data_IF_258735208933
#
_entry.id   IF_258735208933
#
_cell.length_a   1.000
_cell.length_b   1.000
_cell.length_c   1.000
_cell.angle_alpha   90.00
_cell.angle_beta   90.00
_cell.angle_gamma   90.00
#
_symmetry.space_group_name_H-M   'P 1'
#
loop_
_entity.id
_entity.type
_entity.pdbx_description
1 polymer ?
#
# COMPACT_ATOMS: atom_id res chain seq x y z
N UNK A 1 -8.21 16.43 -21.72
CA UNK A 1 -6.27 15.74 -21.32
C UNK A 1 -6.49 14.31 -20.69
N UNK A 2 -5.86 13.64 -21.06
CA UNK A 2 -6.12 12.60 -20.20
C UNK A 2 -4.74 13.04 -19.03
N UNK A 3 -5.13 12.56 -17.99
CA UNK A 3 -4.66 12.32 -16.43
C UNK A 3 -3.11 11.62 -16.29
N UNK A 4 -2.23 12.58 -15.55
CA UNK A 4 -0.96 12.15 -15.95
C UNK A 4 -0.61 10.86 -14.68
N UNK A 5 -0.40 9.54 -15.72
CA UNK A 5 -0.19 8.73 -14.12
C UNK A 5 1.10 8.74 -13.33
N UNK A 6 1.09 8.86 -12.03
CA UNK A 6 1.96 8.83 -11.03
C UNK A 6 1.90 8.05 -10.11
N UNK A 7 3.39 7.07 -9.77
CA UNK A 7 3.88 6.38 -8.96
C UNK A 7 4.64 7.15 -7.80
N UNK A 8 4.41 6.48 -6.45
CA UNK A 8 4.90 6.79 -5.62
C UNK A 8 6.19 5.66 -4.81
N UNK A 9 7.21 5.93 -5.37
CA UNK A 9 8.07 4.49 -4.92
C UNK A 9 8.60 4.99 -3.10
N UNK A 10 8.02 4.27 -2.56
CA UNK A 10 8.76 4.31 -1.28
C UNK A 10 9.32 3.06 -0.60
N UNK A 11 10.18 3.33 0.75
CA UNK A 11 10.86 2.19 1.56
C UNK A 11 11.48 2.37 1.89
N UNK A 12 12.13 1.91 3.66
CA UNK A 12 13.19 1.95 4.32
C UNK A 12 14.34 2.59 3.94
N UNK A 13 15.31 3.22 4.28
CA UNK A 13 16.88 3.83 4.24
C UNK A 13 17.68 2.20 3.77
N UNK A 14 18.15 2.56 2.64
CA UNK A 14 19.10 1.30 1.48
C UNK A 14 17.85 0.56 1.25
N UNK A 15 17.18 0.14 1.18
CA UNK A 15 15.95 -0.67 0.79
C UNK A 15 15.88 -0.75 -0.69
N UNK A 16 16.66 0.11 -1.68
CA UNK A 16 17.03 0.33 -3.16
C UNK A 16 16.46 0.62 -4.02
N UNK A 17 15.72 1.83 -3.25
CA UNK A 17 14.71 2.73 -4.28
C UNK A 17 15.26 2.93 -5.19
N UNK A 18 16.51 3.94 -5.31
CA UNK A 18 16.91 4.54 -6.15
C UNK A 18 18.03 3.32 -7.23
N UNK A 19 18.00 2.81 -6.67
CA UNK A 19 18.77 1.30 -7.65
C UNK A 19 17.99 0.90 -8.86
N UNK A 20 16.33 1.14 -7.70
CA UNK A 20 14.80 0.23 -9.12
C UNK A 20 15.02 1.74 -9.90
N UNK A 21 14.94 2.72 -9.27
CA UNK A 21 14.45 3.74 -10.21
C UNK A 21 15.72 3.99 -11.51
N UNK A 22 16.75 3.81 -11.09
CA UNK A 22 18.19 3.51 -11.61
C UNK A 22 17.87 2.82 -13.10
N UNK A 23 17.42 2.17 -12.50
CA UNK A 23 17.43 0.60 -13.45
C UNK A 23 16.27 0.75 -14.14
N UNK A 24 15.04 1.23 -13.81
CA UNK A 24 14.08 1.80 -14.72
C UNK A 24 14.11 2.53 -15.96
N UNK A 25 14.94 3.60 -15.39
CA UNK A 25 15.48 4.89 -16.40
C UNK A 25 16.13 4.28 -17.29
N UNK A 26 17.22 3.10 -17.10
CA UNK A 26 18.03 2.49 -17.87
C UNK A 26 17.41 1.80 -19.23
N UNK A 27 16.38 0.96 -18.85
CA UNK A 27 15.25 -0.03 -19.91
C UNK A 27 14.57 0.76 -20.77
N UNK A 28 14.78 0.17 -21.77
CA UNK A 28 14.25 0.64 -23.03
C UNK A 28 12.32 0.24 -23.14
N UNK A 29 11.75 0.92 -21.91
CA UNK A 29 10.35 0.49 -22.37
C UNK A 29 9.22 1.60 -22.89
N UNK A 30 9.66 2.31 -23.79
CA UNK A 30 9.17 3.05 -24.47
C UNK A 30 8.27 4.65 -23.97
N UNK A 31 8.71 4.78 -22.64
CA UNK A 31 8.02 6.04 -22.15
C UNK A 31 8.48 6.75 -21.53
N UNK A 32 8.48 7.51 -21.18
CA UNK A 32 8.95 9.11 -20.87
C UNK A 32 8.85 9.55 -19.97
N UNK A 33 9.61 9.48 -18.74
CA UNK A 33 9.59 9.13 -17.10
C UNK A 33 9.74 10.72 -16.83
N UNK A 34 9.35 11.33 -15.86
CA UNK A 34 9.75 12.66 -15.45
C UNK A 34 9.65 12.24 -13.75
N UNK A 35 10.99 12.03 -13.09
CA UNK A 35 11.28 12.21 -12.12
C UNK A 35 11.32 13.17 -10.97
N UNK A 36 10.63 12.81 -9.66
CA UNK A 36 10.86 13.91 -8.52
C UNK A 36 11.57 12.97 -7.62
N UNK A 37 12.42 13.09 -6.86
CA UNK A 37 13.48 13.27 -5.47
C UNK A 37 12.73 14.05 -4.65
N UNK A 38 12.47 13.24 -3.20
CA UNK A 38 12.09 14.38 -2.84
C UNK A 38 13.10 13.91 -0.99
N UNK A 39 14.26 14.10 -1.13
CA UNK A 39 15.05 14.06 -0.26
C UNK A 39 14.84 15.28 0.73
N UNK A 40 14.86 15.00 2.25
CA UNK A 40 14.59 15.61 3.32
C UNK A 40 15.96 15.48 4.40
N UNK A 41 16.76 16.17 4.08
CA UNK A 41 17.93 16.53 4.53
C UNK A 41 17.92 18.13 5.24
N UNK A 42 18.73 18.48 6.00
CA UNK A 42 19.03 19.97 6.89
C UNK A 42 19.96 20.60 6.20
N UNK A 43 20.41 19.73 4.90
CA UNK A 43 21.85 20.53 3.73
C UNK A 43 21.26 20.48 2.80
N UNK A 44 20.98 21.44 1.72
CA UNK A 44 20.88 22.30 0.52
C UNK A 44 21.04 20.93 -0.33
N UNK A 45 20.71 19.96 -0.82
CA UNK A 45 20.32 19.21 -1.75
C UNK A 45 19.35 19.53 -2.74
N UNK A 46 19.74 20.00 -3.63
CA UNK A 46 18.65 20.11 -4.68
C UNK A 46 17.82 19.50 -4.96
N UNK A 47 16.72 20.00 -4.93
CA UNK A 47 15.03 18.45 -5.50
C UNK A 47 15.18 18.45 -7.22
N UNK A 48 16.00 17.62 -7.87
CA UNK A 48 16.47 17.55 -8.46
C UNK A 48 15.19 16.63 -9.30
N UNK A 49 14.62 17.49 -10.73
CA UNK A 49 13.68 16.81 -11.22
C UNK A 49 13.94 16.53 -12.37
N UNK A 50 14.43 15.39 -12.60
CA UNK A 50 14.95 14.26 -13.95
C UNK A 50 13.69 14.16 -14.53
N UNK A 51 13.87 14.27 -16.24
CA UNK A 51 13.08 14.24 -17.54
C UNK A 51 13.96 13.25 -18.19
N UNK A 52 13.45 12.00 -18.46
CA UNK A 52 14.66 10.99 -19.23
C UNK A 52 13.39 11.53 -20.90
N UNK A 53 13.84 11.78 -22.00
CA UNK A 53 13.90 11.80 -23.01
C UNK A 53 14.87 10.60 -23.24
N UNK A 54 14.08 9.36 -24.30
CA UNK A 54 15.19 8.31 -25.03
C UNK A 54 16.09 8.77 -26.18
N UNK A 55 16.73 10.14 -25.95
CA UNK A 55 17.65 10.48 -26.79
C UNK A 55 18.46 11.61 -25.80
N UNK A 56 18.73 11.55 -24.94
CA UNK A 56 20.52 12.16 -24.17
C UNK A 56 19.68 13.82 -23.65
N UNK A 57 18.64 13.46 -23.04
CA UNK A 57 18.63 14.94 -22.20
C UNK A 57 18.07 14.43 -20.59
N UNK A 58 18.75 14.92 -19.71
CA UNK A 58 18.29 14.28 -18.36
C UNK A 58 18.14 16.21 -18.20
N UNK A 59 16.83 16.85 -17.39
CA UNK A 59 16.97 17.75 -17.46
C UNK A 59 16.79 18.16 -15.75
N UNK A 60 17.99 18.86 -15.20
CA UNK A 60 17.64 18.91 -13.88
C UNK A 60 17.28 20.17 -13.72
N UNK A 61 16.25 20.71 -12.93
CA UNK A 61 15.78 21.11 -12.63
C UNK A 61 15.98 22.32 -10.89
N UNK A 62 16.89 22.74 -10.64
CA UNK A 62 17.48 23.36 -9.42
C UNK A 62 16.60 24.22 -9.15
N UNK A 63 15.69 24.10 -8.20
CA UNK A 63 14.75 24.97 -7.51
C UNK A 63 15.00 25.26 -5.95
N UNK A 64 16.28 26.78 -6.14
CA UNK A 64 16.83 26.69 -4.25
C UNK A 64 15.89 26.67 -3.15
N UNK A 65 16.19 26.45 -2.38
CA UNK A 65 15.72 26.91 -1.26
C UNK A 65 14.39 27.49 -0.65
N UNK A 66 13.24 26.52 -0.41
CA UNK A 66 12.61 27.42 0.57
C UNK A 66 12.06 26.05 1.44
N UNK A 67 11.98 26.29 2.68
CA UNK A 67 12.19 25.35 4.10
C UNK A 67 10.72 25.54 4.44
N UNK A 68 9.36 25.03 4.34
CA UNK A 68 8.03 24.84 4.40
C UNK A 68 7.72 24.16 3.64
N UNK A 69 6.93 22.68 4.58
CA UNK A 69 5.83 21.91 4.24
C UNK A 69 6.39 20.96 3.17
N UNK A 70 6.75 19.64 3.34
CA UNK A 70 7.05 18.49 2.18
C UNK A 70 5.90 18.29 1.24
N UNK A 71 4.58 19.07 1.80
CA UNK A 71 3.61 18.92 0.81
C UNK A 71 3.47 20.05 -0.30
N UNK A 72 3.82 21.30 0.15
CA UNK A 72 3.73 22.29 -0.55
C UNK A 72 5.39 22.48 -1.60
N UNK A 73 5.95 21.92 -1.39
CA UNK A 73 7.43 21.69 -2.76
C UNK A 73 6.99 20.77 -3.71
N UNK A 74 6.53 19.49 -3.43
CA UNK A 74 5.67 18.78 -4.67
C UNK A 74 4.94 19.29 -5.16
N UNK A 75 3.49 20.06 -4.63
CA UNK A 75 2.26 20.34 -5.09
C UNK A 75 2.85 21.54 -6.29
N UNK A 76 4.32 22.09 -5.77
CA UNK A 76 4.69 23.40 -6.58
C UNK A 76 5.77 22.86 -8.17
N UNK A 77 6.60 21.26 -7.48
CA UNK A 77 6.90 20.69 -8.19
C UNK A 77 6.20 20.39 -9.65
N UNK A 78 4.79 19.49 -9.51
CA UNK A 78 3.90 19.13 -10.13
C UNK A 78 3.52 20.31 -11.18
N UNK A 79 3.04 21.34 -10.16
CA UNK A 79 2.31 22.07 -11.22
C UNK A 79 3.33 22.58 -11.97
N UNK A 80 4.69 22.63 -11.47
CA UNK A 80 5.77 23.56 -12.59
C UNK A 80 5.89 22.20 -13.76
N UNK A 81 5.91 20.76 -13.55
CA UNK A 81 5.85 20.14 -14.59
C UNK A 81 4.64 20.24 -15.35
N UNK A 82 3.65 20.54 -15.18
CA UNK A 82 2.30 20.36 -15.68
C UNK A 82 2.69 21.39 -16.43
N UNK A 83 2.89 22.90 -16.09
CA UNK A 83 3.04 24.16 -16.99
C UNK A 83 3.88 23.94 -18.11
N UNK A 84 5.36 23.17 -18.15
CA UNK A 84 6.00 23.11 -18.83
C UNK A 84 5.75 22.29 -19.85
N UNK A 85 5.27 21.36 -19.60
CA UNK A 85 4.34 20.09 -20.28
C UNK A 85 3.44 20.43 -21.23
N UNK A 86 2.63 21.71 -20.84
CA UNK A 86 1.38 22.59 -21.51
C UNK A 86 1.95 23.63 -22.43
N UNK A 87 3.44 24.27 -22.31
CA UNK A 87 4.09 24.99 -22.88
C UNK A 87 4.94 24.10 -24.00
N UNK A 88 5.37 22.65 -23.91
CA UNK A 88 5.79 22.06 -24.53
C UNK A 88 7.46 22.41 -24.62
N UNK A 89 7.67 22.45 -23.62
CA UNK A 89 9.05 23.00 -23.32
C UNK A 89 9.52 21.37 -22.77
N UNK A 90 8.62 20.61 -22.38
CA UNK A 90 9.31 19.03 -21.74
C UNK A 90 8.07 18.35 -22.13
N UNK A 91 8.30 16.89 -22.29
CA UNK A 91 7.26 15.68 -22.76
C UNK A 91 7.66 14.26 -21.77
N UNK A 92 6.74 13.92 -21.27
CA UNK A 92 6.30 12.81 -20.52
C UNK A 92 4.98 12.17 -20.16
N UNK A 93 5.16 11.18 -20.19
CA UNK A 93 4.15 9.95 -20.08
C UNK A 93 3.59 9.63 -18.57
N UNK A 94 4.75 9.82 -18.00
CA UNK A 94 4.45 9.17 -16.44
C UNK A 94 5.03 10.06 -15.64
N UNK A 95 4.78 9.88 -14.10
CA UNK A 95 5.80 10.64 -12.97
C UNK A 95 5.84 9.67 -12.21
N UNK A 96 7.51 9.68 -11.79
CA UNK A 96 7.53 8.71 -10.82
C UNK A 96 8.33 9.81 -9.35
N UNK A 97 7.50 9.70 -8.12
CA UNK A 97 8.10 9.98 -7.03
C UNK A 97 8.56 9.48 -6.16
N UNK A 98 10.37 9.53 -5.90
CA UNK A 98 11.21 8.83 -5.03
C UNK A 98 10.67 9.80 -3.20
N UNK A 99 10.26 8.95 -2.47
CA UNK A 99 10.22 9.53 -0.87
C UNK A 99 11.92 9.24 -0.48
N UNK A 100 12.38 9.82 0.85
CA UNK A 100 12.94 9.52 1.79
C UNK A 100 12.78 7.91 2.24
N UNK A 101 13.71 7.47 2.82
CA UNK A 101 13.54 5.84 3.18
C UNK A 101 12.76 6.40 4.98
N UNK A 102 12.90 7.61 5.48
CA UNK A 102 11.90 7.92 6.61
C UNK A 102 10.31 8.40 6.64
N UNK A 103 10.13 8.63 5.19
CA UNK A 103 8.99 9.50 4.89
C UNK A 103 8.07 8.52 4.97
N UNK A 104 6.62 8.87 5.46
CA UNK A 104 5.44 8.29 5.22
C UNK A 104 4.90 8.58 4.10
N UNK A 105 4.35 7.67 2.98
CA UNK A 105 3.74 8.16 2.03
C UNK A 105 2.39 8.78 1.75
N UNK A 106 1.95 8.80 3.10
CA UNK A 106 0.45 9.00 3.24
C UNK A 106 0.29 11.05 2.67
N UNK A 107 0.84 11.53 3.26
CA UNK A 107 0.99 12.74 3.13
C UNK A 107 1.06 12.95 1.86
N UNK A 108 2.33 12.52 0.72
CA UNK A 108 2.51 12.30 -0.93
C UNK A 108 1.38 11.88 -1.64
N UNK A 109 0.22 11.02 -1.41
CA UNK A 109 -0.58 10.44 -1.82
C UNK A 109 -1.77 11.33 -1.58
N UNK A 110 -2.10 11.75 -0.63
CA UNK A 110 -3.32 12.73 0.31
C UNK A 110 -3.05 13.72 -1.32
N UNK A 111 -1.73 14.46 -1.37
CA UNK A 111 -1.58 15.65 -2.60
C UNK A 111 -2.06 15.47 -3.61
N UNK A 112 -2.50 14.37 -4.33
CA UNK A 112 -3.07 13.70 -5.31
C UNK A 112 -5.03 14.26 -5.66
N UNK A 113 -5.05 14.12 -4.24
CA UNK A 113 -6.93 14.32 -3.47
C UNK A 113 -7.43 14.97 -3.31
N UNK A 114 -6.31 16.16 -2.94
CA UNK A 114 -6.92 17.80 -1.99
C UNK A 114 -6.61 18.67 -2.63
N UNK A 115 -5.43 18.58 -3.57
CA UNK A 115 -5.14 19.65 -4.54
C UNK A 115 -5.76 19.58 -5.85
N UNK A 116 -6.43 21.07 -6.22
CA UNK A 116 -7.15 20.74 -7.00
C UNK A 116 -6.64 21.04 -8.93
N UNK A 117 -5.39 21.94 -8.57
CA UNK A 117 -4.24 21.62 -9.49
C UNK A 117 -3.78 20.46 -10.10
N UNK A 118 -3.37 19.89 -8.90
CA UNK A 118 -2.34 18.20 -8.89
C UNK A 118 -3.44 17.67 -9.26
N UNK A 119 -5.20 17.16 -8.85
CA UNK A 119 -5.84 16.51 -9.23
C UNK A 119 -6.45 16.66 -10.87
N UNK A 120 -6.47 17.93 -11.42
CA UNK A 120 -6.93 18.47 -12.14
C UNK A 120 -5.97 17.88 -13.93
N UNK A 121 -4.24 18.02 -13.60
CA UNK A 121 -3.36 17.15 -14.30
C UNK A 121 -3.02 15.45 -14.37
N UNK A 122 -2.77 15.19 -12.46
CA UNK A 122 -2.49 14.16 -12.36
C UNK A 122 -3.45 12.84 -11.83
N UNK A 123 -3.10 11.98 -12.23
CA UNK A 123 -3.44 10.27 -10.87
C UNK A 123 -2.52 9.82 -10.59
N UNK A 124 -2.63 9.87 -9.59
CA UNK A 124 -2.14 8.51 -8.34
C UNK A 124 -2.15 7.19 -8.97
N UNK A 125 -1.64 6.82 -9.51
CA UNK A 125 -1.24 4.86 -9.96
C UNK A 125 -1.58 4.09 -8.88
N UNK A 126 -0.36 3.86 -8.15
CA UNK A 126 -0.08 3.50 -6.80
C UNK A 126 1.46 3.80 -6.17
N UNK A 127 1.08 3.16 -4.96
CA UNK A 127 2.40 3.43 -4.03
C UNK A 127 3.23 1.76 -3.94
N UNK A 128 4.69 1.88 -4.35
CA UNK A 128 5.11 0.81 -4.35
C UNK A 128 6.16 0.79 -3.40
N UNK A 129 6.37 -0.06 -2.70
CA UNK A 129 7.02 -0.27 -1.49
C UNK A 129 8.26 -1.03 -1.60
N UNK A 130 9.86 -1.02 -1.75
CA UNK A 130 10.81 -1.77 -1.87
C UNK A 130 11.09 -1.75 -0.27
N UNK A 131 11.52 -3.43 0.01
CA UNK A 131 11.72 -4.12 1.41
C UNK A 131 13.31 -4.65 1.29
N UNK A 132 14.02 -4.22 2.16
CA UNK A 132 15.21 -4.95 2.00
C UNK A 132 15.10 -6.34 3.05
N UNK A 133 15.07 -7.61 2.29
CA UNK A 133 14.87 -8.69 2.86
C UNK A 133 16.06 -8.60 4.22
N UNK A 134 16.80 -8.24 4.25
CA UNK A 134 18.22 -9.12 5.12
C UNK A 134 17.56 -7.92 6.38
N UNK A 135 17.36 -6.61 6.10
CA UNK A 135 16.58 -5.77 7.40
C UNK A 135 16.01 -5.84 8.02
N UNK A 136 14.54 -6.10 7.14
CA UNK A 136 12.92 -5.48 7.04
C UNK A 136 12.50 -5.94 8.61
N UNK A 137 13.30 -7.38 9.01
CA UNK A 137 12.46 -7.78 9.99
C UNK A 137 12.72 -7.06 11.76
N UNK A 138 14.22 -6.48 11.62
CA UNK A 138 14.21 -5.74 12.45
C UNK A 138 13.71 -4.25 12.50
N UNK A 139 13.84 -3.86 10.80
CA UNK A 139 13.57 -2.15 10.50
C UNK A 139 11.73 -2.30 10.71
N UNK A 140 10.66 -2.99 10.80
CA UNK A 140 9.71 -3.46 10.86
C UNK A 140 9.35 -3.56 12.66
N UNK A 141 10.43 -3.74 13.24
CA UNK A 141 9.79 -3.56 15.18
C UNK A 141 10.84 -2.67 15.35
N UNK A 142 11.59 -2.22 15.20
CA UNK A 142 12.53 -0.88 15.51
C UNK A 142 11.52 0.89 15.03
N UNK A 143 10.80 0.84 13.66
CA UNK A 143 10.80 2.19 13.22
C UNK A 143 8.69 1.66 12.68
N UNK A 144 8.09 2.74 13.19
CA UNK A 144 6.79 2.59 12.94
C UNK A 144 6.65 3.06 10.73
N UNK A 145 7.47 3.97 10.86
CA UNK A 145 7.56 4.64 9.17
C UNK A 145 7.75 3.53 8.27
N UNK A 146 8.49 2.52 8.70
CA UNK A 146 8.92 0.97 8.11
C UNK A 146 7.04 0.56 7.75
N UNK A 147 6.46 0.74 8.76
CA UNK A 147 5.47 -0.27 9.13
C UNK A 147 4.31 0.56 7.94
N UNK A 148 4.42 2.01 8.27
CA UNK A 148 3.89 2.70 7.63
C UNK A 148 3.71 2.24 6.14
N UNK A 149 5.11 2.49 5.57
CA UNK A 149 5.24 2.51 4.04
C UNK A 149 5.14 1.06 3.87
N UNK A 150 4.67 -0.36 4.29
CA UNK A 150 4.09 -1.52 3.88
C UNK A 150 2.56 -1.08 3.86
N UNK A 151 1.88 -0.66 4.71
CA UNK A 151 0.32 -0.55 4.83
C UNK A 151 0.16 0.23 3.86
N UNK A 152 0.72 1.23 3.99
CA UNK A 152 0.40 2.21 2.11
C UNK A 152 0.37 1.40 0.92
N UNK A 153 1.34 0.59 0.66
CA UNK A 153 2.02 -0.23 -0.41
C UNK A 153 0.51 -0.95 -1.25
N UNK A 154 0.51 -0.68 -2.52
CA UNK A 154 -0.08 -1.36 -3.68
C UNK A 154 0.61 -2.52 -4.32
N UNK A 155 1.64 -2.22 -3.87
CA UNK A 155 2.80 -3.72 -4.26
C UNK A 155 3.99 -3.41 -3.44
N UNK A 156 4.35 -4.80 -2.87
CA UNK A 156 5.87 -4.34 -2.48
C UNK A 156 7.20 -5.54 -3.38
N UNK A 157 8.11 -4.82 -3.11
CA UNK A 157 8.94 -5.67 -3.79
C UNK A 157 10.47 -5.34 -3.02
N UNK A 158 11.19 -6.63 -2.81
CA UNK A 158 11.59 -7.67 -1.82
C UNK A 158 13.24 -6.87 -2.92
N UNK A 159 14.26 -6.71 -1.96
CA UNK A 159 15.45 -6.33 -2.16
C UNK A 159 16.40 -7.25 -1.87
N UNK A 160 17.52 -7.77 -1.95
CA UNK A 160 18.45 -8.27 -1.55
C UNK A 160 17.83 -9.67 -1.06
N UNK A 161 17.06 -10.36 -1.67
CA UNK A 161 16.72 -11.72 -1.16
C UNK A 161 17.99 -12.47 -1.62
N UNK A 162 18.95 -12.25 -1.80
CA UNK A 162 20.35 -13.08 -2.61
C UNK A 162 21.30 -13.26 -1.24
N UNK A 163 21.11 -11.87 -0.11
CA UNK A 163 21.34 -12.15 0.88
C UNK A 163 20.60 -12.96 2.50
N UNK A 164 19.82 -13.50 2.28
CA UNK A 164 19.04 -14.18 3.30
C UNK A 164 18.51 -15.62 2.83
N UNK A 165 18.19 -16.79 3.33
CA UNK A 165 17.58 -17.72 3.35
C UNK A 165 15.96 -17.85 3.21
N UNK A 166 16.16 -18.86 2.17
CA UNK A 166 14.61 -19.02 1.63
C UNK A 166 13.61 -19.12 3.01
N UNK A 167 14.28 -19.13 4.60
CA UNK A 167 13.10 -19.26 5.56
C UNK A 167 12.89 -17.99 5.70
N UNK A 168 13.90 -17.56 5.96
CA UNK A 168 13.71 -15.57 6.04
C UNK A 168 12.87 -15.05 5.28
N UNK A 169 13.12 -15.36 4.08
CA UNK A 169 12.19 -14.95 2.82
C UNK A 169 10.79 -14.79 3.38
N UNK A 170 9.87 -16.27 3.50
CA UNK A 170 8.87 -17.01 3.68
C UNK A 170 8.99 -15.94 5.63
N UNK A 171 8.93 -16.49 6.15
CA UNK A 171 8.85 -15.63 7.21
C UNK A 171 8.52 -13.83 7.47
N UNK A 172 9.57 -13.25 6.34
CA UNK A 172 9.28 -11.82 5.78
C UNK A 172 8.00 -11.46 5.61
N UNK A 173 8.06 -12.46 4.07
CA UNK A 173 6.42 -12.28 3.48
C UNK A 173 5.22 -12.53 4.29
N UNK A 174 5.38 -13.27 5.15
CA UNK A 174 3.97 -13.80 6.33
C UNK A 174 3.75 -12.12 7.29
N UNK A 175 4.88 -12.01 7.69
CA UNK A 175 4.88 -10.60 8.20
C UNK A 175 4.53 -9.00 7.56
N UNK A 176 4.72 -9.14 6.46
CA UNK A 176 4.43 -8.29 5.41
C UNK A 176 3.02 -8.37 4.66
N UNK A 177 1.89 -9.87 4.90
CA UNK A 177 0.50 -9.90 4.19
C UNK A 177 0.23 -9.61 5.66
N UNK A 178 0.32 -9.80 7.10
CA UNK A 178 -0.18 -9.64 7.99
C UNK A 178 -0.18 -7.83 8.16
N UNK A 179 0.41 -7.45 7.86
CA UNK A 179 0.61 -5.72 7.73
C UNK A 179 -0.91 -5.35 6.57
N UNK A 180 0.05 -5.97 5.45
CA UNK A 180 -0.69 -5.24 4.28
C UNK A 180 -1.32 -6.96 3.18
N UNK A 181 -2.26 -7.59 3.75
CA UNK A 181 -2.64 -8.40 2.48
C UNK A 181 -2.82 -8.60 1.09
N UNK A 182 -2.97 -7.16 0.89
CA UNK A 182 -3.72 -6.55 -0.05
C UNK A 182 -2.48 -6.32 -1.11
N UNK A 183 -1.24 -5.86 -0.74
CA UNK A 183 -0.40 -5.88 -1.69
C UNK A 183 0.58 -7.45 -2.18
N UNK A 184 0.70 -7.29 -3.30
CA UNK A 184 1.43 -8.33 -4.16
C UNK A 184 2.92 -8.46 -3.83
N UNK A 185 3.59 -9.23 -3.69
CA UNK A 185 5.04 -9.37 -3.09
C UNK A 185 5.83 -9.62 -4.20
N UNK A 186 6.79 -9.19 -4.57
CA UNK A 186 7.69 -9.40 -5.92
C UNK A 186 9.19 -9.05 -5.39
N UNK A 187 9.82 -9.98 -5.90
CA UNK A 187 11.06 -10.05 -5.96
C UNK A 187 12.04 -8.83 -6.77
N UNK A 188 12.96 -8.03 -6.50
CA UNK A 188 13.68 -7.25 -7.17
C UNK A 188 15.03 -6.88 -6.89
N UNK A 189 15.76 -8.14 -6.97
CA UNK A 189 17.48 -8.20 -6.75
C UNK A 189 18.52 -7.38 -7.72
N UNK A 190 18.83 -6.74 -7.26
CA UNK A 190 19.53 -5.47 -8.05
C UNK A 190 19.40 -4.47 -8.69
N UNK A 191 17.45 -3.95 -8.09
CA UNK A 191 16.49 -3.42 -8.75
C UNK A 191 16.05 -4.00 -10.31
N UNK A 192 16.27 -5.50 -10.21
CA UNK A 192 15.65 -5.79 -11.05
C UNK A 192 13.79 -6.21 -11.24
N UNK A 193 13.09 -5.78 -11.37
CA UNK A 193 11.56 -5.72 -11.13
C UNK A 193 10.90 -5.98 -13.04
N UNK A 194 10.11 -6.87 -13.25
CA UNK A 194 9.29 -6.05 -14.47
C UNK A 194 8.79 -4.92 -14.14
N UNK A 195 8.84 -4.15 -15.37
CA UNK A 195 8.31 -2.59 -15.52
C UNK A 195 6.93 -2.81 -14.97
N UNK A 196 6.12 -3.68 -15.71
CA UNK A 196 4.76 -3.98 -14.86
C UNK A 196 4.51 -4.11 -13.56
N UNK A 197 5.68 -4.70 -12.69
CA UNK A 197 5.30 -4.86 -11.09
C UNK A 197 6.25 -3.19 -10.45
N UNK A 198 6.10 -2.53 -11.50
CA UNK A 198 6.49 -0.67 -10.71
C UNK A 198 5.16 0.27 -11.38
N UNK A 199 5.16 0.44 -12.63
CA UNK A 199 4.31 1.45 -13.56
C UNK A 199 2.92 0.42 -14.01
N UNK A 200 1.87 1.28 -13.94
CA UNK A 200 0.68 0.92 -14.98
C UNK A 200 -0.04 -0.01 -13.58
N UNK A 201 0.09 0.08 -12.23
CA UNK A 201 -0.34 -0.90 -11.70
C UNK A 201 -1.90 -0.60 -11.38
N UNK A 202 -2.37 0.43 -11.34
CA UNK A 202 -3.58 0.99 -11.29
C UNK A 202 -4.22 1.33 -10.01
N UNK A 203 -3.26 1.21 -8.95
CA UNK A 203 -3.56 0.86 -7.44
C UNK A 203 -4.78 1.26 -6.89
N UNK A 204 -5.03 3.25 -7.39
CA UNK A 204 -5.82 3.60 -6.87
C UNK A 204 -7.07 4.15 -8.21
N UNK A 205 -7.18 3.12 -9.53
CA UNK A 205 -8.14 2.93 -10.39
C UNK A 205 -9.01 1.87 -10.11
N UNK A 206 -9.88 1.81 -8.53
CA UNK A 206 -10.56 0.03 -9.03
C UNK A 206 -11.97 -0.31 -9.76
N UNK A 207 -12.00 0.33 -11.18
CA UNK A 207 -12.93 -0.19 -11.94
C UNK A 207 -11.98 -0.94 -12.59
N UNK A 208 -10.88 -0.36 -13.27
CA UNK A 208 -9.73 -0.56 -13.94
C UNK A 208 -9.26 -2.38 -13.49
N UNK A 209 -8.99 -2.45 -12.12
CA UNK A 209 -8.57 -3.73 -11.06
C UNK A 209 -9.55 -4.93 -10.94
N UNK A 210 -10.73 -4.69 -10.84
CA UNK A 210 -11.80 -5.66 -10.51
C UNK A 210 -11.75 -6.51 -12.31
N UNK A 211 -11.61 -5.68 -13.30
CA UNK A 211 -11.47 -6.11 -14.55
C UNK A 211 -10.16 -6.78 -14.56
N UNK A 212 -9.00 -6.43 -13.96
CA UNK A 212 -7.85 -7.12 -14.34
C UNK A 212 -7.23 -8.23 -13.49
N UNK A 213 -7.92 -8.12 -12.07
CA UNK A 213 -7.84 -8.83 -11.09
C UNK A 213 -8.70 -9.65 -10.44
N UNK A 214 -9.59 -10.94 -11.17
CA UNK A 214 -10.49 -11.50 -10.34
C UNK A 214 -10.51 -11.84 -8.73
N UNK A 215 -9.26 -11.82 -8.66
CA UNK A 215 -8.47 -11.87 -7.49
C UNK A 215 -8.46 -11.40 -6.27
N UNK A 216 -8.46 -9.88 -6.42
CA UNK A 216 -8.31 -8.93 -6.17
C UNK A 216 -9.72 -8.53 -4.72
N UNK A 217 -11.09 -9.79 -4.67
CA UNK A 217 -11.69 -10.23 -4.16
C UNK A 217 -11.34 -11.18 -3.26
N UNK A 218 -10.29 -12.21 -3.78
CA UNK A 218 -10.09 -13.34 -3.02
C UNK A 218 -8.72 -13.06 -1.77
N UNK A 219 -9.32 -13.37 -0.22
CA UNK A 219 -8.35 -13.26 0.52
C UNK A 219 -7.39 -14.81 0.61
N UNK A 220 -6.76 -15.00 0.27
CA UNK A 220 -6.72 -16.14 0.63
C UNK A 220 -5.52 -16.00 1.92
N UNK A 221 -6.30 -16.56 2.98
CA UNK A 221 -6.30 -16.96 3.47
C UNK A 221 -7.69 -17.11 5.37
N UNK A 222 -8.40 -17.84 4.54
CA UNK A 222 -9.08 -19.03 5.48
C UNK A 222 -9.29 -20.37 5.40
N UNK A 223 -7.61 -21.15 4.84
CA UNK A 223 -7.65 -22.27 5.81
C UNK A 223 -7.93 -22.26 7.20
N UNK A 224 -8.62 -22.16 7.98
CA UNK A 224 -9.31 -22.35 9.04
C UNK A 224 -8.45 -24.06 9.69
N UNK A 225 -7.68 -23.61 9.74
CA UNK A 225 -7.25 -25.35 10.77
C UNK A 225 -7.55 -25.40 12.03
N UNK A 226 -8.83 -25.43 11.81
CA UNK A 226 -9.37 -26.21 13.00
C UNK A 226 -9.04 -27.44 13.39
N UNK A 227 -8.15 -27.37 14.05
CA UNK A 227 -7.92 -28.57 14.41
C UNK A 227 -8.53 -29.16 16.16
N UNK A 228 -9.59 -29.40 15.56
CA UNK A 228 -10.43 -30.38 16.68
C UNK A 228 -9.49 -31.49 17.08
N UNK A 229 -8.92 -31.16 18.28
CA UNK A 229 -7.84 -32.30 19.13
C UNK A 229 -8.76 -32.61 19.89
N UNK A 230 -9.68 -33.80 18.99
CA UNK A 230 -10.33 -34.85 20.09
C UNK A 230 -9.32 -35.57 20.88
N UNK A 231 -8.94 -35.14 22.09
CA UNK A 231 -8.51 -35.96 23.18
C UNK A 231 -9.21 -37.19 23.24
N UNK A 232 -9.40 -38.52 22.65
CA UNK A 232 -9.96 -39.48 23.68
C UNK A 232 -9.15 -39.91 24.50
N UNK A 233 -9.65 -39.76 26.20
CA UNK A 233 -8.82 -40.15 26.80
C UNK A 233 -8.98 -41.95 27.20
N UNK A 234 -8.06 -42.38 26.23
CA UNK A 234 -7.71 -44.16 26.62
C UNK A 234 -6.83 -44.07 28.20
N UNK A 235 -7.56 -44.69 29.11
CA UNK A 235 -6.93 -44.98 30.53
C UNK A 235 -5.81 -45.95 30.37
N UNK A 236 -4.95 -46.18 30.95
CA UNK A 236 -4.14 -46.73 31.31
C UNK A 236 -2.43 -46.63 31.04
N UNK A 237 -1.29 -46.16 31.52
CA UNK A 237 -0.72 -46.83 31.88
C UNK A 237 0.49 -46.04 32.79
N UNK A 238 0.82 -46.34 34.03
CA UNK A 238 1.41 -46.20 34.84
C UNK A 238 3.05 -46.26 34.56
N UNK A 239 3.44 -44.75 34.88
CA UNK A 239 4.98 -44.90 34.88
C UNK A 239 5.54 -43.62 35.58
N UNK A 240 6.38 -44.08 37.23
CA UNK A 240 6.96 -43.36 37.60
C UNK A 240 7.88 -42.51 36.82
N UNK A 241 8.22 -41.00 36.82
CA UNK A 241 9.61 -40.42 36.71
C UNK A 241 9.63 -39.44 37.32
N UNK A 242 11.22 -39.39 38.29
CA UNK A 242 11.64 -38.55 38.90
C UNK A 242 11.68 -37.50 38.13
N UNK A 243 11.53 -36.03 38.47
CA UNK A 243 11.39 -34.95 38.24
C UNK A 243 12.76 -34.45 39.21
N UNK A 244 13.49 -34.17 37.43
CA UNK A 244 14.88 -33.19 37.64
C UNK A 244 14.51 -31.89 37.03
N UNK A 245 14.86 -30.81 38.11
CA UNK A 245 14.42 -29.80 37.73
C UNK A 245 15.45 -28.51 36.97
N UNK A 246 15.37 -28.52 35.67
CA UNK A 246 16.20 -28.08 34.61
C UNK A 246 15.97 -27.91 33.42
N UNK A 247 14.95 -27.81 33.23
CA UNK A 247 14.80 -27.48 31.64
C UNK A 247 13.61 -26.51 31.23
N UNK A 248 13.58 -25.46 31.35
CA UNK A 248 13.76 -23.77 31.21
C UNK A 248 13.72 -24.24 29.50
N UNK A 249 12.62 -24.63 28.77
CA UNK A 249 12.55 -24.16 27.36
C UNK A 249 11.46 -22.84 27.41
N UNK A 250 11.85 -21.95 27.83
CA UNK A 250 11.36 -20.60 27.39
C UNK A 250 11.24 -20.30 26.04
N UNK A 251 10.08 -20.76 25.27
CA UNK A 251 9.67 -20.45 24.16
C UNK A 251 8.76 -18.90 24.38
N UNK A 252 9.89 -18.22 23.83
CA UNK A 252 9.49 -17.01 23.97
C UNK A 252 9.22 -17.06 22.08
N UNK A 253 7.87 -17.00 22.11
CA UNK A 253 7.21 -16.76 21.19
C UNK A 253 7.18 -15.23 21.26
N UNK A 254 8.32 -14.54 20.79
CA UNK A 254 8.19 -13.11 20.34
C UNK A 254 7.12 -12.72 19.89
N UNK A 255 5.91 -12.03 20.31
CA UNK A 255 5.30 -11.35 19.66
C UNK A 255 5.12 -10.15 19.43
N UNK A 256 6.04 -10.37 18.16
CA UNK A 256 6.12 -8.96 17.70
C UNK A 256 4.76 -8.26 17.30
N UNK A 257 4.64 -7.28 17.95
CA UNK A 257 3.18 -6.40 18.04
C UNK A 257 3.29 -5.69 16.96
N UNK A 258 3.17 -5.71 15.63
CA UNK A 258 3.10 -4.84 14.78
C UNK A 258 1.88 -3.82 14.87
N UNK A 259 2.00 -2.48 15.08
CA UNK A 259 1.26 -1.52 15.77
C UNK A 259 -0.15 -1.58 14.19
N UNK A 260 1.25 -1.87 13.18
CA UNK A 260 -0.01 -1.52 11.73
C UNK A 260 -0.36 -2.56 11.41
N UNK A 261 -1.93 -3.52 11.11
CA UNK A 261 -2.19 -4.44 11.01
C UNK A 261 -3.35 -3.71 10.00
N UNK A 262 -4.25 -5.50 9.26
CA UNK A 262 -5.22 -5.09 8.39
C UNK A 262 -6.15 -6.21 8.77
N UNK A 263 -7.69 -5.51 8.56
CA UNK A 263 -9.01 -6.77 8.84
C UNK A 263 -9.59 -6.66 7.92
N UNK A 264 -10.31 -7.70 7.37
CA UNK A 264 -11.70 -7.57 6.00
C UNK A 264 -13.00 -7.54 7.00
N UNK A 265 -13.79 -7.10 6.47
CA UNK A 265 -14.96 -6.80 6.44
C UNK A 265 -15.77 -7.65 4.77
N UNK A 266 -16.52 -9.03 5.56
CA UNK A 266 -17.55 -9.34 4.06
C UNK A 266 -18.91 -9.52 4.77
N UNK A 267 -19.69 -9.41 3.50
CA UNK A 267 -21.30 -9.55 3.57
C UNK A 267 -21.79 -10.12 2.52
N UNK A 268 -22.58 -10.84 2.32
CA UNK A 268 -23.22 -11.23 1.30
C UNK A 268 -24.35 -10.30 1.25
N UNK A 269 -24.98 -9.69 2.33
CA UNK A 269 -26.25 -8.96 2.38
C UNK A 269 -25.97 -7.56 1.90
N UNK A 270 -26.89 -6.81 1.49
CA UNK A 270 -26.14 -5.05 1.09
C UNK A 270 -26.07 -3.78 2.15
N UNK A 271 -26.00 -3.11 1.84
CA UNK A 271 -25.87 -2.10 2.52
C UNK A 271 -26.81 -1.17 2.02
N UNK A 272 -27.21 -0.42 3.38
CA UNK A 272 -28.21 0.59 3.51
C UNK A 272 -27.85 1.90 3.35
N UNK A 273 -27.25 2.56 1.82
CA UNK A 273 -26.70 3.90 1.60
C UNK A 273 -26.97 5.17 2.66
N UNK A 274 -27.71 5.33 3.00
CA UNK A 274 -27.82 6.36 4.52
C UNK A 274 -26.93 5.70 5.59
N UNK A 275 -27.10 4.54 5.62
CA UNK A 275 -26.42 4.35 7.10
C UNK A 275 -24.95 4.24 6.75
N UNK A 276 -25.02 3.70 5.70
CA UNK A 276 -23.15 3.39 5.38
C UNK A 276 -22.65 4.65 5.17
N UNK A 277 -23.19 6.02 4.51
CA UNK A 277 -22.49 7.05 4.46
C UNK A 277 -22.11 7.64 5.93
N UNK A 278 -23.02 7.55 6.64
CA UNK A 278 -23.42 8.35 7.90
C UNK A 278 -22.13 7.46 8.80
N UNK A 279 -21.91 6.47 8.56
CA UNK A 279 -20.81 5.56 9.72
C UNK A 279 -19.40 5.81 9.08
N UNK A 280 -19.19 5.41 8.05
CA UNK A 280 -18.14 5.68 7.17
C UNK A 280 -17.61 7.36 7.37
N UNK A 281 -18.50 8.50 7.29
CA UNK A 281 -18.12 9.87 7.77
C UNK A 281 -17.86 9.85 9.06
N UNK A 282 -18.33 9.38 10.44
CA UNK A 282 -17.86 9.13 11.51
C UNK A 282 -16.32 8.09 11.85
N UNK A 283 -16.59 7.10 11.21
CA UNK A 283 -15.18 6.08 11.27
C UNK A 283 -13.88 7.10 10.79
N UNK A 284 -13.96 7.96 9.52
CA UNK A 284 -12.94 9.18 8.45
C UNK A 284 -13.06 10.26 9.68
N UNK A 285 -13.86 10.86 10.56
CA UNK A 285 -13.83 11.70 11.25
C UNK A 285 -13.13 11.25 13.12
N UNK A 286 -13.09 10.11 13.08
CA UNK A 286 -12.64 9.63 14.56
C UNK A 286 -11.42 9.11 14.29
N UNK A 287 -11.07 7.56 13.05
CA UNK A 287 -10.09 7.38 13.06
C UNK A 287 -9.20 7.57 12.20
N UNK A 288 -9.42 8.43 11.39
CA UNK A 288 -8.84 8.77 9.97
C UNK A 288 -7.49 8.81 10.03
N UNK A 289 -6.64 9.75 11.18
CA UNK A 289 -5.62 9.83 11.26
C UNK A 289 -4.90 8.09 11.43
N UNK A 290 -5.83 7.31 12.20
CA UNK A 290 -4.87 6.30 12.56
C UNK A 290 -5.27 5.22 11.40
N UNK A 291 -6.06 5.48 10.19
CA UNK A 291 -6.53 4.85 9.10
C UNK A 291 -5.38 5.21 8.27
N UNK A 292 -4.44 4.67 7.98
CA UNK A 292 -3.86 4.59 6.66
C UNK A 292 -4.34 4.22 5.44
N UNK A 293 -4.67 3.01 5.02
CA UNK A 293 -5.43 3.06 3.84
C UNK A 293 -6.80 2.03 3.97
N UNK A 294 -7.72 2.55 2.75
CA UNK A 294 -8.86 1.38 3.47
C UNK A 294 -9.76 1.65 1.83
N UNK A 295 -10.18 0.41 1.10
CA UNK A 295 -10.67 0.27 -0.05
C UNK A 295 -11.88 -1.06 0.08
N UNK A 296 -12.54 -0.92 -0.83
CA UNK A 296 -13.67 -2.53 -0.99
C UNK A 296 -14.32 -2.17 -1.97
N UNK A 297 -14.65 -3.32 -2.85
CA UNK A 297 -15.95 -3.65 -3.26
C UNK A 297 -17.46 -3.30 -2.37
N UNK A 298 -18.76 -2.45 -2.66
CA UNK A 298 -19.42 -3.01 -1.37
C UNK A 298 -21.06 -3.63 -2.52
N UNK A 299 -21.85 -3.94 -1.89
CA UNK A 299 -23.14 -4.23 -2.41
C UNK A 299 -23.95 -3.61 -1.61
N UNK A 300 -24.92 -2.48 -2.64
CA UNK A 300 -25.57 -1.56 -1.60
C UNK A 300 -26.73 -2.09 -2.53
N UNK A 301 -27.68 -1.36 -1.21
CA UNK A 301 -29.30 -1.29 -1.92
C UNK A 301 -30.33 -0.72 -2.89
N UNK A 302 -30.65 -1.26 -3.54
CA UNK A 302 -31.38 -1.13 -4.83
C UNK A 302 -30.12 -0.41 -5.92
N UNK A 303 -28.81 -0.44 -5.67
CA UNK A 303 -28.57 -0.85 -6.62
C UNK A 303 -27.65 -2.18 -7.46
N UNK A 304 -27.31 -2.03 -8.73
CA UNK A 304 -27.61 -3.44 -9.65
C UNK A 304 -25.79 -3.69 -9.78
N UNK A 305 -25.07 -2.09 -9.67
CA UNK A 305 -23.57 -2.39 -9.63
C UNK A 305 -23.19 -2.59 -8.29
N UNK A 306 -21.69 -2.73 -8.60
CA UNK A 306 -20.35 -2.53 -7.54
C UNK A 306 -20.34 -1.21 -7.53
N UNK A 307 -20.29 -1.00 -5.89
CA UNK A 307 -20.02 0.96 -5.57
C UNK A 307 -18.61 0.35 -5.18
N UNK A 308 -17.79 0.80 -5.73
CA UNK A 308 -16.16 0.81 -5.21
C UNK A 308 -16.01 2.17 -4.58
N UNK A 309 -14.88 1.91 -3.27
CA UNK A 309 -14.85 2.55 -2.09
C UNK A 309 -13.79 2.96 -1.61
N UNK A 310 -12.75 3.79 -1.66
CA UNK A 310 -11.67 3.61 -1.03
C UNK A 310 -11.25 5.21 -0.23
N UNK A 311 -10.20 4.82 0.06
CA UNK A 311 -9.11 5.92 1.03
C UNK A 311 -8.12 5.94 1.71
N UNK A 312 -7.69 7.16 1.99
CA UNK A 312 -6.43 7.19 2.44
C UNK A 312 -6.34 8.17 3.58
N UNK A 313 -6.07 7.75 5.32
CA UNK A 313 -6.47 8.66 6.20
C UNK A 313 -8.07 9.30 6.05
N UNK A 314 -7.65 10.43 6.22
CA UNK A 314 -9.11 11.15 5.85
C UNK A 314 -10.05 11.51 4.29
N UNK A 315 -9.16 11.33 3.78
CA UNK A 315 -10.14 11.38 2.62
C UNK A 315 -10.59 9.85 2.04
N UNK A 316 -12.10 10.47 2.12
CA UNK A 316 -12.55 9.02 1.26
C UNK A 316 -12.91 9.58 -0.12
N UNK A 317 -13.53 8.25 -1.14
CA UNK A 317 -13.83 8.56 -2.29
C UNK A 317 -14.30 6.78 -2.41
N UNK A 318 -15.85 7.32 -3.54
CA UNK A 318 -16.37 6.42 -3.84
C UNK A 318 -17.02 6.51 -4.87
N UNK A 319 -16.65 5.08 -6.29
CA UNK A 319 -17.65 5.37 -7.25
C UNK A 319 -18.27 4.43 -8.09
N UNK A 320 -19.07 4.34 -8.62
CA UNK A 320 -20.11 3.59 -9.61
C UNK A 320 -19.14 2.35 -10.36
N UNK A 321 -18.79 0.96 -10.03
CA UNK A 321 -18.20 0.09 -10.56
C UNK A 321 -19.20 -0.42 -12.18
N UNK A 322 -18.31 -1.57 -12.52
CA UNK A 322 -19.23 -2.46 -13.48
C UNK A 322 -20.62 -2.89 -12.84
N UNK A 323 -21.35 -3.47 -13.39
CA UNK A 323 -22.41 -4.36 -13.10
C UNK A 323 -21.91 -6.45 -12.61
N UNK A 324 -22.87 -6.36 -11.41
CA UNK A 324 -22.04 -8.03 -11.09
C UNK A 324 -22.08 -9.29 -12.51
N UNK A 325 -21.31 -9.70 -12.18
CA UNK A 325 -21.49 -10.52 -13.10
C UNK A 325 -22.35 -11.65 -12.88
N UNK A 326 -23.03 -12.28 -14.16
CA UNK A 326 -24.63 -13.09 -14.37
C UNK A 326 -23.77 -14.61 -13.09
N UNK A 327 -22.64 -14.73 -12.93
CA UNK A 327 -22.54 -16.30 -12.13
C UNK A 327 -22.16 -15.25 -10.81
N UNK A 328 -21.40 -14.10 -10.90
CA UNK A 328 -21.17 -13.64 -9.71
C UNK A 328 -22.25 -13.13 -8.59
N UNK A 329 -21.84 -13.73 -7.26
CA UNK A 329 -22.74 -13.54 -5.92
C UNK A 329 -22.62 -12.04 -5.71
N UNK A 330 -23.71 -11.37 -5.85
CA UNK A 330 -23.41 -9.92 -5.13
C UNK A 330 -22.76 -9.99 -3.76
N UNK A 331 -21.93 -9.44 -2.78
CA UNK A 331 -21.16 -9.15 -2.17
C UNK A 331 -20.30 -8.04 -1.83
N UNK A 332 -20.09 -7.75 -0.50
CA UNK A 332 -19.45 -6.73 -0.22
C UNK A 332 -18.36 -6.88 0.25
N UNK A 333 -16.84 -6.50 0.13
CA UNK A 333 -15.90 -7.06 0.81
C UNK A 333 -14.64 -5.85 1.20
N UNK A 334 -14.53 -5.31 2.36
CA UNK A 334 -14.13 -4.01 2.75
C UNK A 334 -12.59 -4.60 3.10
N UNK A 335 -11.47 -3.87 3.30
CA UNK A 335 -10.24 -4.27 3.99
C UNK A 335 -9.80 -2.58 4.57
N UNK A 336 -9.86 -3.03 5.71
CA UNK A 336 -8.89 -1.72 6.72
C UNK A 336 -7.73 -1.60 6.78
N UNK A 337 -6.80 -1.31 6.40
CA UNK A 337 -5.05 -1.09 7.41
C UNK A 337 -4.99 0.30 7.84
N UNK A 338 -4.44 0.29 8.98
CA UNK A 338 -4.15 1.18 9.93
C UNK A 338 -3.57 0.70 11.07
N UNK A 339 -3.45 2.10 12.23
CA UNK A 339 -2.71 1.41 13.33
C UNK A 339 -3.33 1.56 14.73
N UNK A 340 -3.53 0.36 15.33
CA UNK A 340 -4.14 0.14 16.41
C UNK A 340 -5.51 0.23 15.88
N UNK A 341 -6.45 0.33 15.22
CA UNK A 341 -8.01 -0.03 14.62
C UNK A 341 -8.55 -0.53 15.51
N UNK A 342 -9.46 -0.19 16.11
CA UNK A 342 -10.61 -1.02 17.02
C UNK A 342 -11.45 -1.79 15.92
N UNK A 343 -10.73 -3.12 15.59
CA UNK A 343 -12.01 -3.78 14.77
C UNK A 343 -13.13 -4.34 14.92
N UNK A 344 -13.30 -4.55 16.11
CA UNK A 344 -14.81 -4.92 17.05
C UNK A 344 -15.98 -3.31 16.41
N UNK A 345 -15.69 -2.49 16.65
CA UNK A 345 -15.81 -1.21 16.77
C UNK A 345 -16.36 -1.34 14.78
N UNK A 346 -15.85 -1.30 14.30
CA UNK A 346 -15.73 -1.21 12.70
C UNK A 346 -16.93 -2.32 12.51
N UNK A 347 -16.63 -4.05 12.68
CA UNK A 347 -17.16 -4.89 12.25
C UNK A 347 -18.73 -4.48 12.51
N UNK A 348 -18.87 -4.12 14.10
CA UNK A 348 -20.30 -3.96 14.83
C UNK A 348 -20.85 -2.81 13.87
N UNK A 349 -20.05 -1.50 13.56
CA UNK A 349 -20.81 -0.85 13.25
C UNK A 349 -21.34 -1.42 11.43
N UNK A 350 -20.20 -1.53 11.28
CA UNK A 350 -21.03 -1.93 9.25
C UNK A 350 -21.99 -2.81 9.78
N UNK A 351 -22.13 -4.02 10.10
CA UNK A 351 -23.31 -5.10 10.58
C UNK A 351 -24.65 -4.38 10.62
N UNK A 352 -24.68 -3.23 11.83
CA UNK A 352 -25.63 -2.38 12.00
C UNK A 352 -25.91 -1.57 10.40
N UNK A 353 -25.30 -1.41 9.37
CA UNK A 353 -25.87 -0.66 8.22
C UNK A 353 -26.16 -1.45 7.12
N UNK A 354 -26.52 -3.36 7.26
CA UNK A 354 -26.99 -3.87 6.58
C UNK A 354 -28.44 -3.73 6.91
N UNK A 355 -29.01 -4.35 5.54
CA UNK A 355 -30.46 -4.48 5.19
C UNK A 355 -30.81 -6.00 5.46
#
# INVERSE_FOLDING_TARGET
>A
MDLIPSTILTGFLGAGKTTLLNRILQEDHGMRIAVIENEFGEENIDNEILVQDSGEQIIEMNNGCICCTVRGDLIEALNSLARKRAAGEISFDRVVIETTGLANPGPVAQTFFVDEEVGAHYLLDAVVTVVDARHAMEQLTAHEEAQRQVGFADKILLSKTDLVDAAAVDALKARLQRINPRAPIATSDFGRAPIADVLDLRGFNLNDKLDIDPDFLRVDGEDGHDHDHQHEHGADCGHDHVHDASCSHDHHHSHHSDDIAAFVFKSERAFDPERLEQFLGSLVQVFGPQMLRYKGVLRMDGVDRKVVFQGVHQIMGSDVGPKWGENETPATKMVFIGKNLPKDVFIRGLEQCLV
#
